data_IF_923710193779
#
_entry.id   IF_923710193779
#
_cell.length_a   1.000
_cell.length_b   1.000
_cell.length_c   1.000
_cell.angle_alpha   90.00
_cell.angle_beta   90.00
_cell.angle_gamma   90.00
#
_symmetry.space_group_name_H-M   'P 1'
#
loop_
_entity.id
_entity.type
_entity.pdbx_description
1 polymer ?
#
# COMPACT_ATOMS: atom_id res chain seq x y z
N UNK A 1 12.64 -4.80 -5.80
CA UNK A 1 11.89 -3.43 -5.47
C UNK A 1 12.70 -2.71 -4.80
N UNK A 2 13.07 -1.58 -5.46
CA UNK A 2 13.25 -0.23 -4.43
C UNK A 2 12.45 0.49 -3.96
N UNK A 3 12.72 0.26 -2.72
CA UNK A 3 11.89 1.48 -1.64
C UNK A 3 12.71 2.75 -0.72
N UNK A 4 12.25 4.26 -1.31
CA UNK A 4 13.11 5.07 0.01
C UNK A 4 11.77 5.75 1.06
N UNK A 5 12.57 6.01 1.73
CA UNK A 5 11.75 6.97 2.93
C UNK A 5 12.19 8.09 3.43
N UNK A 6 11.32 9.12 2.88
CA UNK A 6 11.98 10.04 3.96
C UNK A 6 10.98 10.45 5.19
N UNK A 7 11.36 11.02 6.55
CA UNK A 7 10.67 10.99 7.23
C UNK A 7 11.61 11.95 8.55
N UNK A 8 11.26 12.53 10.07
CA UNK A 8 11.93 12.91 10.54
C UNK A 8 12.33 12.18 11.72
N UNK A 9 11.80 10.71 11.66
CA UNK A 9 11.99 10.03 12.17
C UNK A 9 12.19 8.16 11.67
N UNK A 10 13.33 8.65 10.97
CA UNK A 10 13.73 7.05 10.25
C UNK A 10 13.45 5.83 11.29
N UNK A 11 13.97 5.73 12.31
CA UNK A 11 14.42 4.64 13.19
C UNK A 11 13.15 4.21 13.56
N UNK A 12 12.33 4.75 13.10
CA UNK A 12 10.73 4.13 12.73
C UNK A 12 10.64 2.59 12.43
N UNK A 13 11.01 2.86 11.06
CA UNK A 13 11.41 2.07 9.92
C UNK A 13 12.13 0.61 10.25
N UNK A 14 12.47 0.84 11.50
CA UNK A 14 13.68 -0.93 11.97
C UNK A 14 12.57 -1.95 12.07
N UNK A 15 11.12 -1.42 12.09
CA UNK A 15 10.09 -2.65 12.29
C UNK A 15 10.21 -3.14 11.01
N UNK A 16 10.03 -2.88 10.22
CA UNK A 16 10.23 -3.03 8.54
C UNK A 16 11.47 -4.32 8.31
N UNK A 17 12.64 -4.25 8.92
CA UNK A 17 13.64 -5.41 9.33
C UNK A 17 13.10 -6.66 9.91
N UNK A 18 12.37 -6.88 10.25
CA UNK A 18 11.71 -8.33 11.09
C UNK A 18 10.87 -9.11 10.38
N UNK A 19 10.82 -9.92 10.68
CA UNK A 19 9.37 -10.81 9.99
C UNK A 19 9.57 -11.13 8.68
N UNK A 20 9.07 -11.46 7.70
CA UNK A 20 8.84 -11.82 6.52
C UNK A 20 9.75 -10.74 5.83
N UNK A 21 9.24 -9.28 5.77
CA UNK A 21 9.92 -8.40 5.21
C UNK A 21 11.75 -8.27 5.37
N UNK A 22 11.63 -8.66 6.60
CA UNK A 22 13.83 -8.72 6.61
C UNK A 22 14.24 -9.95 6.34
N UNK A 23 12.90 -10.77 6.14
CA UNK A 23 13.90 -12.20 5.44
C UNK A 23 13.87 -11.58 3.89
N UNK A 24 13.14 -11.36 3.01
CA UNK A 24 13.12 -10.68 1.99
C UNK A 24 13.63 -9.62 1.57
N UNK A 25 14.33 -8.37 2.68
CA UNK A 25 15.46 -7.25 2.10
C UNK A 25 16.56 -8.26 2.51
N UNK A 26 16.92 -9.62 2.85
CA UNK A 26 18.39 -10.32 3.66
C UNK A 26 18.26 -10.70 1.78
N UNK A 27 17.19 -11.76 1.29
CA UNK A 27 17.35 -12.17 0.23
C UNK A 27 17.89 -11.36 -1.62
N UNK A 28 17.24 -10.27 -1.05
CA UNK A 28 17.34 -9.03 -2.26
C UNK A 28 16.49 -8.96 -2.85
N UNK A 29 15.00 -8.97 -2.44
CA UNK A 29 13.48 -9.16 -3.04
C UNK A 29 13.56 -8.03 -2.66
N UNK A 30 13.75 -7.21 -1.80
CA UNK A 30 13.67 -5.59 -1.61
C UNK A 30 14.21 -5.03 -1.02
N UNK A 31 14.56 -3.88 -0.89
CA UNK A 31 15.61 -2.96 -0.63
C UNK A 31 14.97 -1.76 0.17
N UNK A 32 15.23 -1.33 1.33
CA UNK A 32 14.57 -0.17 2.10
C UNK A 32 15.74 0.74 2.62
N UNK A 33 15.47 1.39 2.17
CA UNK A 33 16.61 2.77 2.98
C UNK A 33 15.86 3.82 3.55
N UNK A 34 15.75 4.52 4.96
CA UNK A 34 15.38 5.58 5.47
C UNK A 34 15.87 6.87 5.52
N UNK A 35 15.41 7.73 5.57
CA UNK A 35 16.33 8.81 5.21
C UNK A 35 15.61 10.22 6.13
N UNK A 36 16.80 10.86 7.07
CA UNK A 36 15.91 11.66 8.10
C UNK A 36 16.27 12.79 7.32
N UNK A 37 15.00 13.32 7.33
CA UNK A 37 15.11 15.14 6.42
C UNK A 37 15.57 15.65 6.87
N UNK A 38 15.30 15.71 8.26
CA UNK A 38 17.06 17.00 9.12
C UNK A 38 18.20 16.92 8.55
N UNK A 39 18.58 16.14 7.69
CA UNK A 39 19.88 16.12 7.28
C UNK A 39 20.17 17.05 6.21
N UNK A 40 18.76 17.73 5.58
CA UNK A 40 18.73 18.64 4.28
C UNK A 40 18.50 20.28 5.22
N UNK A 41 18.38 20.12 7.00
CA UNK A 41 18.60 21.22 7.02
C UNK A 41 19.92 22.15 7.47
N UNK A 42 19.75 23.36 7.91
CA UNK A 42 20.40 24.28 7.94
C UNK A 42 20.98 25.35 8.92
N UNK A 43 20.24 24.88 9.81
CA UNK A 43 19.85 25.95 10.74
C UNK A 43 20.19 24.89 12.45
N UNK A 44 20.82 26.04 12.77
CA UNK A 44 21.15 24.71 14.16
C UNK A 44 20.14 24.15 15.16
N UNK A 45 19.16 24.46 14.80
CA UNK A 45 17.76 23.78 15.61
C UNK A 45 17.11 23.04 14.34
N UNK A 46 17.48 22.42 12.90
CA UNK A 46 17.51 21.55 12.27
C UNK A 46 16.06 21.45 11.90
N UNK A 47 15.48 22.77 11.99
CA UNK A 47 13.44 22.91 12.00
C UNK A 47 13.19 22.71 10.49
N UNK A 48 12.40 21.88 10.54
CA UNK A 48 11.59 21.05 8.98
C UNK A 48 10.20 21.81 9.27
N UNK A 49 9.96 22.58 9.96
CA UNK A 49 8.44 23.24 10.21
C UNK A 49 8.28 24.67 10.40
N UNK A 50 7.15 25.56 9.91
CA UNK A 50 6.86 26.80 10.27
C UNK A 50 5.58 26.71 10.67
N UNK A 51 4.78 27.70 10.83
CA UNK A 51 3.60 28.33 10.92
C UNK A 51 2.94 28.42 9.95
N UNK A 52 1.58 27.84 10.06
CA UNK A 52 0.47 28.22 8.33
C UNK A 52 0.61 29.43 8.04
N UNK A 53 0.72 29.49 7.12
CA UNK A 53 0.31 30.69 6.25
C UNK A 53 -1.30 30.91 5.79
N UNK A 54 -2.03 31.97 6.58
CA UNK A 54 -3.67 32.03 7.04
C UNK A 54 -3.35 32.21 8.36
N UNK A 55 -2.63 31.91 9.08
CA UNK A 55 -2.77 31.41 10.46
C UNK A 55 -3.51 30.26 10.68
N UNK A 56 -3.50 29.62 12.12
CA UNK A 56 -4.57 28.68 12.53
C UNK A 56 -3.28 28.05 13.37
N UNK A 57 -4.48 26.98 14.14
CA UNK A 57 -3.17 25.95 15.05
C UNK A 57 -2.35 24.89 14.17
N UNK A 58 -1.00 24.61 14.70
CA UNK A 58 -0.06 23.78 14.70
C UNK A 58 0.82 24.02 13.69
N UNK A 59 2.15 23.53 12.81
CA UNK A 59 2.75 23.82 12.17
C UNK A 59 2.78 22.68 10.31
N UNK A 60 3.02 23.37 9.44
CA UNK A 60 3.41 23.04 8.18
C UNK A 60 4.73 22.56 8.03
N UNK A 61 5.35 21.29 7.52
CA UNK A 61 6.37 21.14 6.95
C UNK A 61 7.53 22.20 5.57
N UNK A 62 8.39 22.67 5.94
CA UNK A 62 8.91 23.54 5.14
C UNK A 62 9.43 22.92 3.63
N UNK A 63 8.62 23.37 2.19
CA UNK A 63 8.86 23.28 1.02
C UNK A 63 10.35 23.17 0.81
N UNK A 64 10.95 24.00 1.28
CA UNK A 64 12.71 24.01 0.65
C UNK A 64 13.53 22.84 0.97
N UNK A 65 13.17 22.26 2.42
CA UNK A 65 13.82 21.32 3.32
C UNK A 65 13.17 19.63 2.59
N UNK A 66 12.14 19.89 2.08
CA UNK A 66 11.28 19.02 1.52
C UNK A 66 11.89 18.65 0.04
N UNK A 67 12.24 20.09 -0.70
CA UNK A 67 12.42 20.02 -1.94
C UNK A 67 14.05 19.24 -2.43
N UNK A 68 14.80 19.85 -1.17
CA UNK A 68 16.53 19.65 -1.08
C UNK A 68 16.35 18.07 -0.82
N UNK A 69 16.00 17.46 0.06
CA UNK A 69 15.85 16.09 0.24
C UNK A 69 15.35 15.51 -1.21
N UNK A 70 14.38 16.06 -1.77
CA UNK A 70 13.49 14.65 -2.54
C UNK A 70 14.80 15.13 -3.78
N UNK A 71 15.16 16.42 -4.05
CA UNK A 71 15.73 16.09 -5.48
C UNK A 71 17.51 15.26 -5.41
N UNK A 72 18.00 15.15 -3.96
CA UNK A 72 18.95 14.07 -3.92
C UNK A 72 18.66 12.90 -3.55
N UNK A 73 17.20 12.53 -2.80
CA UNK A 73 17.02 11.28 -3.18
C UNK A 73 16.12 10.85 -4.50
N UNK A 74 15.76 11.71 -4.91
CA UNK A 74 14.91 11.09 -6.84
C UNK A 74 16.14 11.54 -7.57
N UNK A 75 17.37 12.22 -7.35
CA UNK A 75 18.42 12.04 -8.00
C UNK A 75 19.10 11.70 -8.44
N UNK A 76 19.52 11.18 -6.87
CA UNK A 76 20.52 10.08 -6.67
C UNK A 76 20.61 8.78 -7.25
N UNK A 77 21.26 8.64 -8.28
CA UNK A 77 21.56 7.34 -9.38
C UNK A 77 22.98 7.11 -8.12
N UNK A 78 23.18 6.82 -7.02
CA UNK A 78 24.71 6.14 -6.45
C UNK A 78 23.94 4.74 -6.32
N UNK A 79 24.46 4.08 -7.43
CA UNK A 79 24.07 2.44 -7.37
C UNK A 79 23.37 1.91 -8.50
N UNK A 80 22.72 2.56 -9.10
CA UNK A 80 22.11 1.97 -10.31
C UNK A 80 22.62 2.10 -11.53
N UNK A 81 23.92 1.00 -12.63
CA UNK A 81 24.83 0.89 -13.39
C UNK A 81 24.12 1.84 -14.54
N UNK A 82 24.58 3.31 -15.09
CA UNK A 82 24.11 3.92 -16.00
C UNK A 82 23.63 3.07 -17.41
N UNK A 83 23.40 1.90 -17.20
CA UNK A 83 23.83 1.27 -18.32
C UNK A 83 22.46 0.34 -18.64
N UNK A 84 21.27 0.95 -18.03
CA UNK A 84 20.20 -0.19 -18.88
C UNK A 84 19.11 0.90 -19.25
N UNK A 85 19.63 1.62 -20.33
CA UNK A 85 19.43 2.60 -21.78
C UNK A 85 18.58 0.56 -22.43
N UNK A 86 17.69 0.14 -22.24
CA UNK A 86 17.36 -1.34 -22.98
C UNK A 86 17.04 -0.31 -24.45
N UNK A 87 17.41 -0.17 -25.74
CA UNK A 87 17.46 -0.54 -26.95
C UNK A 87 15.58 -0.67 -27.49
N UNK A 88 14.66 -0.42 -26.38
CA UNK A 88 13.51 -0.22 -26.61
C UNK A 88 13.05 1.48 -26.19
N UNK A 89 13.54 2.45 -25.61
CA UNK A 89 13.17 3.60 -24.95
C UNK A 89 12.18 3.09 -23.83
N UNK A 90 11.85 2.16 -23.06
CA UNK A 90 11.09 1.99 -21.91
C UNK A 90 11.53 2.87 -20.95
N UNK A 91 10.51 3.58 -20.35
CA UNK A 91 10.54 4.52 -18.90
C UNK A 91 10.90 3.57 -17.79
N UNK A 92 12.03 2.51 -17.49
CA UNK A 92 11.86 1.71 -16.34
C UNK A 92 12.53 2.12 -15.47
N UNK A 93 12.60 3.47 -15.16
CA UNK A 93 13.21 3.62 -13.62
C UNK A 93 12.46 5.62 -13.32
N UNK A 94 11.71 5.73 -13.57
CA UNK A 94 10.93 7.03 -12.98
C UNK A 94 10.44 6.72 -11.76
N UNK A 95 10.60 6.97 -10.59
CA UNK A 95 10.38 6.52 -9.00
C UNK A 95 8.56 7.13 -9.31
N UNK A 96 7.89 6.23 -8.38
CA UNK A 96 6.63 6.91 -7.78
C UNK A 96 6.78 7.21 -6.94
N UNK A 97 6.85 8.46 -6.08
CA UNK A 97 6.45 9.52 -4.75
C UNK A 97 5.17 9.23 -4.35
N UNK A 98 5.40 9.19 -3.21
CA UNK A 98 3.82 8.86 -2.45
C UNK A 98 3.73 9.25 -0.88
N UNK A 99 2.94 9.62 -0.36
CA UNK A 99 2.29 10.41 0.15
C UNK A 99 1.33 9.73 1.13
N UNK A 100 1.35 9.55 2.52
CA UNK A 100 0.20 9.33 3.10
C UNK A 100 -0.76 10.98 3.69
N UNK A 101 -1.70 10.65 3.17
CA UNK A 101 -2.51 11.95 3.37
C UNK A 101 -3.95 11.49 3.96
N UNK A 102 -4.90 11.89 4.54
CA UNK A 102 -6.35 11.60 5.63
C UNK A 102 -6.99 11.98 4.19
N UNK A 103 -6.74 12.88 3.59
CA UNK A 103 -7.87 13.54 2.64
C UNK A 103 -7.50 13.30 1.24
N UNK A 104 -6.75 11.72 1.14
CA UNK A 104 -6.62 11.10 -0.42
C UNK A 104 -7.56 10.40 -0.21
N UNK A 105 -7.59 9.98 -1.79
CA UNK A 105 -8.29 8.59 -1.64
C UNK A 105 -7.57 7.01 -0.79
N UNK A 106 -8.35 6.26 -0.89
CA UNK A 106 -8.08 4.81 0.11
C UNK A 106 -7.09 4.04 -0.42
N UNK A 107 -6.08 3.73 0.19
CA UNK A 107 -5.17 2.64 -0.18
C UNK A 107 -5.90 1.10 -0.31
N UNK A 108 -5.85 0.54 -1.64
CA UNK A 108 -6.30 -0.77 -1.57
C UNK A 108 -5.85 -1.98 -1.95
N UNK A 109 -6.19 -3.00 -1.66
CA UNK A 109 -5.47 -4.11 -2.22
C UNK A 109 -5.27 -4.24 -3.66
N UNK A 110 -5.77 -3.58 -4.58
CA UNK A 110 -5.90 -3.26 -5.76
C UNK A 110 -4.76 -2.49 -6.06
N UNK A 111 -4.36 -1.11 -5.73
CA UNK A 111 -3.19 0.09 -5.54
C UNK A 111 -2.29 -1.03 -5.01
N UNK A 112 -2.19 -2.03 -3.91
CA UNK A 112 -1.02 -2.63 -3.70
C UNK A 112 -0.62 -3.37 -5.13
N UNK A 113 -1.74 -4.27 -5.60
CA UNK A 113 -1.62 -5.22 -6.50
C UNK A 113 -0.52 -4.79 -7.56
N UNK A 114 -1.36 -3.29 -7.73
CA UNK A 114 -0.40 -2.37 -9.21
C UNK A 114 0.80 -2.00 -9.43
N UNK A 115 0.87 -1.54 -7.56
CA UNK A 115 2.47 -0.98 -7.23
C UNK A 115 3.61 -2.03 -7.00
N UNK A 116 2.89 -3.01 -6.45
CA UNK A 116 3.94 -4.44 -6.57
C UNK A 116 4.29 -4.93 -8.16
N UNK A 117 3.67 -4.85 -9.00
CA UNK A 117 4.08 -5.17 -10.02
C UNK A 117 4.19 -4.23 -11.53
N UNK A 118 4.40 -3.05 -10.32
CA UNK A 118 5.31 -1.77 -11.62
C UNK A 118 6.57 -2.49 -11.36
N UNK A 119 7.05 -2.46 -11.02
CA UNK A 119 9.01 -2.67 -11.23
C UNK A 119 9.21 -1.50 -10.90
N UNK A 120 8.62 -0.18 -10.44
CA UNK A 120 9.23 0.75 -10.72
C UNK A 120 9.80 1.06 -8.79
N UNK A 121 10.76 2.29 -8.22
CA UNK A 121 11.09 2.65 -7.45
C UNK A 121 10.31 3.38 -6.75
N UNK A 122 9.64 3.58 -5.48
CA UNK A 122 9.08 3.62 -4.79
C UNK A 122 9.22 4.88 -3.85
N UNK A 123 9.47 5.79 -3.57
CA UNK A 123 9.31 7.13 -2.65
C UNK A 123 8.57 7.61 -1.54
N UNK A 124 9.01 7.09 -0.41
CA UNK A 124 7.31 7.70 0.00
C UNK A 124 7.86 9.17 1.34
N UNK A 125 6.96 9.74 1.31
CA UNK A 125 7.14 11.02 2.01
C UNK A 125 6.52 11.15 3.30
N UNK A 126 6.60 10.91 4.43
CA UNK A 126 6.19 10.70 5.58
C UNK A 126 6.23 12.62 6.51
N UNK A 127 4.86 12.93 6.35
CA UNK A 127 4.18 14.23 6.83
C UNK A 127 3.70 13.95 8.20
N UNK A 128 4.44 15.37 9.18
CA UNK A 128 3.95 15.28 10.68
C UNK A 128 3.14 16.60 10.76
N UNK A 129 2.75 17.36 11.80
CA UNK A 129 2.18 18.33 12.33
C UNK A 129 0.72 18.32 11.31
N UNK A 130 0.35 19.75 10.98
CA UNK A 130 -0.55 19.42 9.88
C UNK A 130 -0.30 19.37 8.38
N UNK A 131 0.64 18.95 8.12
CA UNK A 131 1.37 18.44 6.82
C UNK A 131 2.42 19.15 5.97
N UNK A 132 2.69 18.20 5.25
CA UNK A 132 3.49 19.06 4.19
C UNK A 132 3.15 20.35 3.48
N UNK A 133 4.14 21.11 2.84
CA UNK A 133 3.19 22.00 2.34
C UNK A 133 3.11 21.47 0.78
N UNK A 134 1.53 22.22 0.73
CA UNK A 134 1.08 21.75 -0.97
C UNK A 134 1.58 21.87 -1.85
N UNK A 135 2.22 22.59 -2.11
CA UNK A 135 3.28 23.11 -2.87
C UNK A 135 4.68 21.62 -3.29
N UNK A 136 4.75 21.20 -2.30
CA UNK A 136 5.56 20.16 -2.36
C UNK A 136 5.52 18.89 -3.87
N UNK A 137 4.49 18.24 -3.29
CA UNK A 137 3.76 17.26 -4.14
C UNK A 137 3.32 17.93 -5.91
N UNK A 138 2.73 19.25 -5.71
CA UNK A 138 2.08 19.75 -6.68
C UNK A 138 3.71 19.57 -7.74
N UNK A 139 4.70 20.83 -6.95
CA UNK A 139 5.99 20.84 -7.66
C UNK A 139 6.56 19.59 -8.41
N UNK A 140 6.63 18.44 -7.71
CA UNK A 140 7.34 17.38 -8.54
C UNK A 140 5.97 16.76 -9.23
N UNK A 141 4.93 16.48 -9.35
CA UNK A 141 3.96 16.60 -10.49
C UNK A 141 4.30 16.95 -11.59
N UNK A 142 4.45 18.34 -11.58
CA UNK A 142 4.45 19.52 -12.88
C UNK A 142 5.79 19.75 -13.49
N UNK A 143 6.59 19.86 -12.12
CA UNK A 143 8.21 20.29 -12.76
C UNK A 143 9.09 19.25 -12.50
N UNK A 144 9.14 18.15 -11.46
CA UNK A 144 9.68 17.17 -11.17
C UNK A 144 11.14 16.96 -10.82
N UNK A 145 11.78 15.83 -10.52
CA UNK A 145 13.13 15.28 -10.17
C UNK A 145 14.29 16.11 -11.56
N UNK A 146 15.51 16.48 -10.52
CA UNK A 146 16.44 17.05 -11.44
C UNK A 146 17.09 15.63 -11.90
N UNK A 147 17.38 15.51 -13.12
CA UNK A 147 18.03 14.76 -14.11
C UNK A 147 19.54 14.33 -13.77
N UNK A 148 19.92 15.44 -13.42
CA UNK A 148 21.68 15.46 -13.00
C UNK A 148 21.74 15.64 -11.81
N UNK A 149 22.87 15.41 -10.90
CA UNK A 149 23.48 15.65 -9.57
C UNK A 149 23.74 16.96 -9.38
N UNK A 150 23.41 18.19 -10.57
CA UNK A 150 23.27 19.34 -10.37
C UNK A 150 21.88 19.44 -10.05
N UNK A 151 21.46 20.08 -9.09
CA UNK A 151 19.97 20.83 -8.38
C UNK A 151 19.96 21.94 -8.34
N UNK A 152 20.11 23.01 -9.10
CA UNK A 152 20.17 23.93 -9.27
C UNK A 152 19.05 24.85 -10.17
N UNK A 153 18.29 26.02 -9.82
CA UNK A 153 17.29 26.08 -10.10
C UNK A 153 17.14 26.34 -11.94
N UNK A 154 18.21 26.28 -13.20
CA UNK A 154 18.69 25.75 -14.33
C UNK A 154 18.50 24.80 -14.29
N UNK A 155 18.57 23.70 -13.39
CA UNK A 155 18.95 21.82 -13.82
C UNK A 155 17.57 21.63 -15.05
N UNK A 156 18.09 20.51 -15.46
CA UNK A 156 16.73 19.79 -16.43
C UNK A 156 16.27 18.97 -15.48
N UNK A 157 14.73 19.34 -15.52
CA UNK A 157 14.08 18.20 -14.64
C UNK A 157 13.29 17.67 -15.34
N UNK A 158 12.43 16.13 -14.65
CA UNK A 158 11.54 15.47 -15.34
C UNK A 158 9.84 15.50 -14.82
N UNK A 159 8.74 15.78 -14.69
CA UNK A 159 7.80 15.64 -14.16
C UNK A 159 8.26 13.89 -13.81
N UNK A 160 7.44 13.54 -12.33
CA UNK A 160 7.00 12.06 -11.97
C UNK A 160 5.78 11.73 -11.67
N UNK A 161 5.65 10.86 -11.62
CA UNK A 161 4.35 10.39 -10.96
C UNK A 161 4.56 10.63 -9.11
N UNK A 162 3.20 11.55 -8.79
CA UNK A 162 2.89 12.04 -7.29
C UNK A 162 1.56 11.05 -6.86
N UNK A 163 1.37 10.23 -6.08
CA UNK A 163 0.11 9.62 -5.39
C UNK A 163 0.22 9.54 -4.23
N UNK A 164 -0.81 10.16 -3.59
CA UNK A 164 -1.19 10.71 -2.07
C UNK A 164 -2.27 9.58 -1.72
N UNK A 165 -2.40 9.04 -0.44
CA UNK A 165 -3.44 7.72 -0.26
C UNK A 165 -3.49 7.77 1.49
N UNK A 166 -4.72 8.00 2.30
CA UNK A 166 -5.30 7.68 3.12
C UNK A 166 -5.28 6.23 3.25
N UNK A 167 -5.55 5.75 4.90
CA UNK A 167 -5.20 3.96 4.78
C UNK A 167 -6.67 3.94 5.66
N UNK A 168 -7.39 4.95 5.86
CA UNK A 168 -8.75 4.78 6.66
C UNK A 168 -9.33 6.47 7.26
N UNK A 169 -10.54 6.39 7.13
CA UNK A 169 -11.25 7.25 7.84
C UNK A 169 -10.78 7.41 9.17
N UNK A 170 -9.66 8.36 9.50
CA UNK A 170 -9.00 8.47 10.79
C UNK A 170 -7.84 8.94 10.42
N UNK A 171 -7.23 9.64 11.38
CA UNK A 171 -6.33 11.27 11.41
C UNK A 171 -5.33 10.28 12.30
N UNK A 172 -4.32 10.37 11.68
CA UNK A 172 -2.94 9.93 12.81
C UNK A 172 -1.66 10.77 12.74
N UNK A 173 -0.62 10.98 13.95
CA UNK A 173 0.15 11.94 13.98
C UNK A 173 1.44 12.19 13.15
N UNK A 174 1.29 11.16 12.52
CA UNK A 174 2.48 10.80 11.57
C UNK A 174 2.09 10.33 9.69
N UNK A 175 3.09 10.15 9.21
CA UNK A 175 2.70 9.06 7.83
C UNK A 175 3.63 7.76 7.80
N UNK A 176 3.80 8.04 9.34
CA UNK A 176 5.04 6.49 8.96
C UNK A 176 4.47 4.64 9.60
N UNK A 177 3.54 5.00 10.03
CA UNK A 177 2.28 4.19 10.53
C UNK A 177 1.88 3.52 9.05
N UNK A 178 1.23 4.65 8.57
CA UNK A 178 0.62 4.33 6.92
C UNK A 178 1.24 4.19 6.10
N UNK A 179 3.17 4.59 6.23
CA UNK A 179 3.85 4.36 5.28
C UNK A 179 4.23 2.46 5.38
N UNK A 180 4.13 2.08 6.63
CA UNK A 180 4.56 0.71 7.51
C UNK A 180 3.29 0.03 6.67
N UNK A 181 1.88 0.30 6.64
CA UNK A 181 1.15 -0.68 6.02
C UNK A 181 1.35 -0.81 4.93
N UNK A 182 1.43 0.14 4.29
CA UNK A 182 1.18 0.44 2.60
C UNK A 182 2.33 -0.57 2.04
N UNK A 183 3.62 -0.71 2.92
CA UNK A 183 5.16 -1.44 2.43
C UNK A 183 4.94 -2.61 2.49
N UNK A 184 4.19 -2.64 3.91
CA UNK A 184 3.59 -4.65 4.40
C UNK A 184 2.78 -5.03 3.06
N UNK A 185 1.74 -4.14 2.76
CA UNK A 185 0.62 -4.88 1.47
C UNK A 185 1.33 -4.60 0.42
N UNK A 186 2.15 -3.77 -0.14
CA UNK A 186 2.93 -4.33 -1.39
C UNK A 186 4.02 -5.01 -1.44
N UNK A 187 5.01 -5.24 -0.59
CA UNK A 187 5.56 -6.22 -0.80
C UNK A 187 5.31 -7.61 -0.54
N UNK A 188 4.70 -8.13 -0.01
CA UNK A 188 4.17 -9.64 0.17
C UNK A 188 3.31 -10.23 -0.71
N UNK A 189 3.28 -9.05 -1.84
CA UNK A 189 3.17 -9.75 -3.19
C UNK A 189 4.14 -10.22 -4.20
N UNK A 190 5.06 -9.29 -3.57
CA UNK A 190 6.40 -9.78 -4.50
C UNK A 190 6.68 -11.50 -5.10
N UNK A 191 6.91 -11.33 -5.70
CA UNK A 191 7.34 -12.82 -6.21
C UNK A 191 8.55 -13.30 -5.28
N UNK A 192 7.91 -14.43 -4.75
CA UNK A 192 8.95 -15.16 -3.96
C UNK A 192 9.10 -14.64 -2.31
N UNK A 193 8.22 -13.70 -2.46
CA UNK A 193 8.25 -12.89 -0.62
C UNK A 193 7.71 -14.13 0.11
N UNK A 194 6.65 -14.51 -0.53
CA UNK A 194 5.78 -15.84 0.73
C UNK A 194 6.00 -16.88 -0.21
N UNK A 195 6.50 -18.00 1.14
CA UNK A 195 7.06 -19.30 0.56
C UNK A 195 5.94 -20.08 0.17
N UNK A 196 4.89 -19.62 0.38
CA UNK A 196 3.27 -19.94 -0.43
C UNK A 196 2.62 -19.62 -1.83
N UNK A 197 2.38 -19.40 -2.74
CA UNK A 197 2.20 -18.60 -3.73
C UNK A 197 0.32 -18.54 -3.12
N UNK A 198 0.16 -19.74 -2.68
CA UNK A 198 -1.14 -20.04 -2.97
C UNK A 198 -1.55 -19.14 -1.52
N UNK A 199 -1.20 -18.36 -0.56
CA UNK A 199 -1.69 -17.95 0.15
C UNK A 199 -2.15 -16.89 -0.04
N UNK A 200 -1.53 -16.18 -0.74
CA UNK A 200 -2.43 -14.44 -0.77
C UNK A 200 -3.29 -14.50 -2.69
N UNK A 201 -4.03 -16.26 -2.83
CA UNK A 201 -4.35 -15.88 -3.74
C UNK A 201 -6.08 -15.97 -3.39
N UNK A 202 -6.59 -16.30 -2.01
CA UNK A 202 -7.49 -16.48 -1.52
C UNK A 202 -7.96 -15.63 -0.05
N UNK A 203 -7.24 -14.62 -0.07
CA UNK A 203 -7.39 -13.92 0.94
C UNK A 203 -8.59 -12.76 0.52
N UNK A 204 -9.07 -12.01 1.52
CA UNK A 204 -9.53 -10.90 1.48
C UNK A 204 -9.33 -10.18 0.40
N UNK A 205 -9.97 -9.45 -0.49
CA UNK A 205 -10.45 -8.51 -1.05
C UNK A 205 -8.90 -9.07 -2.91
N UNK A 206 -8.38 -10.02 -2.60
CA UNK A 206 -7.46 -10.64 -4.17
C UNK A 206 -8.09 -10.69 -5.35
N UNK A 207 -8.92 -11.77 -5.15
CA UNK A 207 -9.50 -12.62 -6.40
C UNK A 207 -10.60 -12.22 -7.14
N UNK A 208 -11.62 -11.74 -5.96
CA UNK A 208 -13.08 -11.32 -5.49
C UNK A 208 -13.27 -10.34 -4.39
N UNK A 209 -14.12 -9.44 -4.78
CA UNK A 209 -14.33 -8.48 -3.75
C UNK A 209 -15.22 -9.36 -2.51
N UNK A 210 -14.49 -10.02 -1.80
CA UNK A 210 -15.19 -11.35 -0.79
C UNK A 210 -14.40 -10.42 0.62
N UNK A 211 -14.90 -10.77 1.67
CA UNK A 211 -13.57 -11.34 2.83
C UNK A 211 -13.53 -12.19 2.94
N UNK A 212 -12.52 -12.84 2.96
CA UNK A 212 -12.14 -14.39 3.56
C UNK A 212 -12.61 -15.11 4.85
N UNK A 213 -12.99 -16.13 4.89
CA UNK A 213 -13.59 -17.04 5.28
C UNK A 213 -13.36 -17.70 7.05
N UNK A 214 -13.61 -18.11 7.80
CA UNK A 214 -13.07 -18.02 9.24
C UNK A 214 -11.92 -19.10 9.15
N UNK A 215 -10.70 -19.08 9.83
CA UNK A 215 -9.68 -20.08 10.09
C UNK A 215 -9.94 -21.00 11.19
N UNK A 216 -9.46 -22.34 10.87
CA UNK A 216 -9.83 -22.74 12.18
C UNK A 216 -8.29 -23.89 12.06
N UNK A 217 -7.86 -23.79 13.05
CA UNK A 217 -6.59 -24.65 13.54
C UNK A 217 -6.42 -25.97 14.81
N UNK A 218 -6.07 -26.75 15.31
CA UNK A 218 -6.13 -28.03 16.71
C UNK A 218 -5.85 -26.65 17.92
N UNK A 219 -6.63 -27.74 18.65
CA UNK A 219 -7.35 -28.82 18.61
C UNK A 219 -9.02 -28.48 18.42
N UNK A 220 -9.33 -29.93 17.93
CA UNK A 220 -10.87 -29.86 17.28
C UNK A 220 -11.75 -29.53 18.08
N UNK A 221 -11.51 -29.46 19.35
CA UNK A 221 -12.32 -29.16 20.46
C UNK A 221 -11.20 -27.77 21.27
N UNK A 222 -11.92 -26.62 21.59
CA UNK A 222 -11.59 -25.63 22.25
C UNK A 222 -12.24 -24.96 22.96
N UNK A 223 -12.04 -25.11 24.59
CA UNK A 223 -13.28 -24.42 25.53
C UNK A 223 -14.72 -24.92 25.19
N UNK A 224 -15.42 -25.71 24.73
CA UNK A 224 -16.31 -26.31 24.60
C UNK A 224 -17.13 -25.90 22.72
N UNK A 225 -16.18 -24.94 22.57
CA UNK A 225 -15.98 -24.93 20.96
C UNK A 225 -15.49 -25.63 19.96
N UNK A 226 -16.31 -26.31 18.72
CA UNK A 226 -15.64 -27.22 17.75
C UNK A 226 -15.60 -26.41 16.75
N UNK A 227 -14.28 -27.21 16.04
CA UNK A 227 -14.50 -27.21 14.73
C UNK A 227 -15.49 -27.68 13.74
N UNK A 228 -15.70 -26.90 12.36
CA UNK A 228 -16.82 -27.70 11.58
C UNK A 228 -16.59 -28.76 11.23
N UNK A 229 -17.55 -29.75 11.73
CA UNK A 229 -16.87 -31.38 11.15
C UNK A 229 -16.85 -31.46 9.55
N UNK A 230 -17.03 -30.51 8.86
CA UNK A 230 -16.71 -30.42 7.19
C UNK A 230 -15.52 -30.11 7.26
N UNK A 231 -14.52 -29.25 7.86
CA UNK A 231 -13.15 -29.33 7.30
C UNK A 231 -12.45 -29.74 7.80
N UNK A 232 -13.18 -31.39 8.14
CA UNK A 232 -11.73 -32.15 9.38
C UNK A 232 -12.71 -33.86 8.06
N UNK A 233 -13.82 -33.76 7.25
CA UNK A 233 -14.29 -34.46 6.22
C UNK A 233 -13.03 -34.99 5.41
N UNK A 234 -12.15 -34.39 4.82
CA UNK A 234 -11.05 -34.89 4.29
C UNK A 234 -11.57 -34.66 2.30
N UNK A 235 -12.99 -34.42 2.60
CA UNK A 235 -13.95 -33.75 1.16
C UNK A 235 -13.30 -32.55 0.36
N UNK A 236 -12.62 -32.32 -0.27
CA UNK A 236 -11.85 -31.02 -0.13
C UNK A 236 -13.02 -30.27 -1.35
N UNK A 237 -13.90 -30.57 -2.31
CA UNK A 237 -14.86 -29.58 -2.82
C UNK A 237 -16.09 -29.71 -1.42
N UNK A 238 -16.23 -30.72 -0.69
CA UNK A 238 -17.43 -29.92 0.23
C UNK A 238 -16.47 -28.71 1.21
N UNK A 239 -15.96 -28.91 1.30
CA UNK A 239 -14.54 -28.37 2.39
C UNK A 239 -14.81 -26.81 1.54
N UNK A 240 -14.45 -26.55 0.27
CA UNK A 240 -14.47 -25.30 -1.00
C UNK A 240 -15.42 -24.63 -0.57
N UNK A 241 -16.64 -25.66 -1.07
CA UNK A 241 -18.25 -25.12 -0.59
C UNK A 241 -18.26 -23.91 0.67
N UNK A 242 -17.91 -24.74 1.62
CA UNK A 242 -18.51 -24.47 3.16
C UNK A 242 -17.49 -23.09 3.08
N UNK A 243 -15.97 -23.00 2.57
CA UNK A 243 -15.66 -21.62 2.73
C UNK A 243 -16.14 -20.84 1.65
N UNK A 244 -16.30 -21.15 0.47
CA UNK A 244 -17.35 -19.97 -0.26
C UNK A 244 -18.47 -19.59 0.28
N UNK A 245 -18.97 -20.53 0.85
CA UNK A 245 -20.31 -19.93 2.23
C UNK A 245 -20.26 -18.75 3.44
N UNK A 246 -19.64 -19.47 3.93
CA UNK A 246 -19.00 -18.52 4.60
C UNK A 246 -18.36 -17.25 4.56
N UNK A 247 -17.61 -17.26 3.62
CA UNK A 247 -17.20 -16.13 3.03
C UNK A 247 -18.35 -15.03 2.35
N UNK A 248 -19.01 -15.47 1.75
CA UNK A 248 -20.31 -14.60 1.26
C UNK A 248 -21.38 -14.42 2.50
N UNK A 249 -21.66 -15.25 3.47
CA UNK A 249 -22.27 -15.14 4.65
C UNK A 249 -21.63 -13.93 5.27
N UNK A 250 -20.20 -13.57 5.54
CA UNK A 250 -19.11 -12.79 6.01
C UNK A 250 -19.16 -11.78 5.71
N UNK A 251 -19.25 -11.19 4.31
CA UNK A 251 -19.62 -10.19 3.54
C UNK A 251 -20.94 -9.95 3.59
N UNK A 252 -21.74 -10.72 3.12
CA UNK A 252 -23.23 -9.86 3.26
C UNK A 252 -23.23 -8.83 4.89
N UNK A 253 -23.02 -9.81 5.82
CA UNK A 253 -22.93 -9.01 6.74
C UNK A 253 -22.21 -7.47 7.56
N UNK A 254 -20.36 -7.80 6.91
CA UNK A 254 -19.48 -6.87 7.30
C UNK A 254 -19.77 -5.40 6.09
N UNK A 255 -19.18 -6.19 5.26
CA UNK A 255 -18.59 -5.45 4.00
C UNK A 255 -20.07 -5.48 2.76
N UNK A 256 -21.45 -5.13 2.96
CA UNK A 256 -22.26 -5.34 1.64
C UNK A 256 -22.26 -4.67 0.40
N UNK A 257 -21.14 -3.44 0.73
CA UNK A 257 -20.93 -3.00 -0.70
C UNK A 257 -20.18 -3.71 -1.68
N UNK A 258 -19.34 -4.40 -0.45
CA UNK A 258 -18.89 -5.38 -2.03
C UNK A 258 -19.14 -6.40 -2.78
N UNK A 259 -20.43 -7.40 -1.92
CA UNK A 259 -21.55 -7.92 -2.74
C UNK A 259 -21.90 -7.26 -4.13
N UNK A 260 -22.45 -6.23 -3.56
CA UNK A 260 -22.75 -5.08 -4.55
C UNK A 260 -22.14 -5.05 -5.88
N UNK A 261 -20.41 -5.49 -5.74
CA UNK A 261 -19.35 -5.07 -7.21
C UNK A 261 -19.29 -6.58 -7.62
N UNK A 262 -20.12 -7.83 -7.06
CA UNK A 262 -20.02 -9.32 -7.78
C UNK A 262 -20.69 -9.15 -9.06
N UNK A 263 -20.28 -9.67 -10.08
CA UNK A 263 -21.31 -9.86 -11.33
C UNK A 263 -21.88 -10.94 -11.21
N UNK A 264 -22.93 -10.54 -11.03
CA UNK A 264 -24.12 -12.32 -11.20
C UNK A 264 -23.20 -13.22 -12.33
N UNK A 265 -23.34 -12.33 -13.19
CA UNK A 265 -23.32 -13.67 -14.35
C UNK A 265 -21.72 -14.99 -14.21
N UNK A 266 -21.16 -14.40 -13.38
CA UNK A 266 -19.95 -15.21 -13.06
C UNK A 266 -20.48 -16.01 -11.53
N UNK A 267 -21.70 -15.84 -10.86
CA UNK A 267 -21.90 -16.77 -9.71
C UNK A 267 -22.59 -17.99 -10.04
N UNK A 268 -22.09 -19.25 -9.05
CA UNK A 268 -22.36 -20.54 -9.56
C UNK A 268 -24.07 -20.73 -9.47
N UNK A 269 -24.89 -21.58 -9.49
CA UNK A 269 -25.79 -21.95 -8.93
C UNK A 269 -25.89 -21.93 -7.31
N UNK A 270 -24.94 -22.48 -6.96
CA UNK A 270 -24.99 -22.78 -5.35
C UNK A 270 -24.32 -20.88 -4.99
N UNK A 271 -23.73 -20.57 -5.53
CA UNK A 271 -23.53 -19.30 -4.53
C UNK A 271 -24.94 -18.16 -4.72
N UNK A 272 -25.63 -18.36 -5.75
CA UNK A 272 -27.00 -17.52 -6.24
C UNK A 272 -28.02 -18.41 -4.88
N UNK A 273 -27.48 -19.15 -4.59
CA UNK A 273 -29.03 -20.05 -3.75
C UNK A 273 -28.31 -19.99 -2.33
N UNK A 274 -27.16 -19.52 -1.95
CA UNK A 274 -26.50 -18.76 -0.79
C UNK A 274 -26.84 -17.64 -0.38
N UNK A 275 -26.68 -16.36 -1.57
CA UNK A 275 -27.28 -15.25 -1.54
C UNK A 275 -28.43 -15.08 -1.36
N UNK A 276 -29.57 -15.97 -2.40
CA UNK A 276 -31.18 -15.57 -1.86
C UNK A 276 -31.36 -15.91 -0.98
N UNK A 277 -30.77 -17.04 0.08
CA UNK A 277 -31.35 -17.36 1.44
C UNK A 277 -30.49 -15.97 2.64
N UNK A 278 -29.41 -15.34 2.10
CA UNK A 278 -28.86 -14.40 2.70
C UNK A 278 -29.51 -12.72 2.85
N UNK A 279 -30.60 -13.14 2.02
CA UNK A 279 -31.84 -11.68 2.05
C UNK A 279 -31.23 -10.94 0.21
N UNK A 280 -30.53 -11.64 -0.61
CA UNK A 280 -30.06 -10.83 -1.94
C UNK A 280 -30.86 -11.66 -2.91
N UNK A 281 -30.95 -10.12 -4.00
CA UNK A 281 -31.59 -10.47 -5.22
C UNK A 281 -30.48 -10.83 -6.16
N UNK A 282 -30.46 -11.86 -7.06
CA UNK A 282 -29.64 -12.21 -7.76
C UNK A 282 -29.03 -12.04 -9.43
N UNK A 283 -30.58 -11.49 -9.61
CA UNK A 283 -31.31 -11.13 -11.32
C UNK A 283 -30.48 -10.42 -11.66
N UNK A 284 -30.31 -9.19 -11.62
CA UNK A 284 -29.67 -8.03 -12.32
C UNK A 284 -27.78 -8.76 -12.41
N UNK A 285 -27.09 -7.29 -12.90
CA UNK A 285 -25.83 -7.56 -13.10
C UNK A 285 -25.23 -7.34 -12.08
N UNK A 286 -25.50 -7.09 -11.15
CA UNK A 286 -25.10 -7.32 -10.17
C UNK A 286 -25.84 -7.80 -8.68
N UNK A 287 -25.81 -8.23 -7.70
CA UNK A 287 -26.34 -8.57 -5.93
C UNK A 287 -26.75 -7.29 -5.34
N UNK A 288 -28.15 -7.24 -5.23
CA UNK A 288 -28.44 -5.93 -4.65
C UNK A 288 -29.27 -6.41 -3.33
N UNK A 289 -29.39 -5.83 -2.05
CA UNK A 289 -29.64 -6.26 -0.95
C UNK A 289 -31.75 -6.05 -1.47
N UNK A 290 -32.32 -7.38 -1.09
CA UNK A 290 -33.75 -7.72 -0.96
C UNK A 290 -34.42 -6.12 -0.29
#
# INVERSE_FOLDING_TARGET
MRIDIVSVFPDYFHVLNLGLLGKAQKRGIVSIAAYDLRDWTHDVHHSVDDTPVGGGAGMVMKPEIWAECLDDVLGGNEGADASTVDAGGSTVDVPILIFPNPSAPLFTQETATELSCSSRRLVFGCGRYEGIDARVPEYYRTVGRPLTADHGENAPRQPIEVREYSIGDYVLNGGEVAVCAMIEAITRLLPGFMSNPDSVVKESYTSEPLLEYPQYTRPATWRGLTVPEILMSGDHGRVDRFRRDQSLAKTAVIRPDLLEQLECVKLSKQDRKTLIALGWVVSGRHPRKA
#
